data_IF_269463563223
#
_entry.id   IF_269463563223
#
_cell.length_a   1.000
_cell.length_b   1.000
_cell.length_c   1.000
_cell.angle_alpha   90.00
_cell.angle_beta   90.00
_cell.angle_gamma   90.00
#
_symmetry.space_group_name_H-M   'P 1'
#
loop_
_entity.id
_entity.type
_entity.pdbx_description
1 polymer ?
#
# COMPACT_ATOMS: atom_id res chain seq x y z
N UNK A 1 11.95 -14.54 -16.89
CA UNK A 1 11.82 -14.31 -15.51
C UNK A 1 12.01 -13.22 -15.55
N UNK A 2 11.05 -12.49 -14.85
CA UNK A 2 11.17 -11.46 -13.44
C UNK A 2 11.97 -11.54 -12.52
N UNK A 3 12.97 -10.10 -12.13
CA UNK A 3 13.75 -10.19 -11.12
C UNK A 3 13.20 -10.57 -9.64
N UNK A 4 11.48 -9.81 -10.28
CA UNK A 4 11.18 -9.71 -8.80
C UNK A 4 9.57 -10.56 -8.34
N UNK A 5 9.80 -11.61 -9.40
CA UNK A 5 8.83 -12.85 -9.30
C UNK A 5 9.30 -13.34 -8.19
N UNK A 6 8.07 -13.33 -7.41
CA UNK A 6 8.13 -14.17 -6.09
C UNK A 6 8.21 -13.18 -4.50
N UNK A 7 8.60 -12.22 -5.01
CA UNK A 7 8.81 -10.95 -4.38
C UNK A 7 7.59 -10.22 -3.70
N UNK A 8 7.40 -9.87 -2.71
CA UNK A 8 6.85 -8.34 -2.53
C UNK A 8 7.17 -6.94 -3.00
N UNK A 9 6.51 -6.25 -3.74
CA UNK A 9 7.30 -5.17 -4.46
C UNK A 9 6.08 -3.91 -3.93
N UNK A 10 4.90 -3.71 -3.57
CA UNK A 10 4.11 -3.12 -2.83
C UNK A 10 3.80 -3.34 -1.76
N UNK A 11 3.45 -2.12 -1.07
CA UNK A 11 2.25 -2.13 0.38
C UNK A 11 1.43 -1.51 0.46
N UNK A 12 0.41 -1.33 0.62
CA UNK A 12 -0.84 -0.57 0.92
C UNK A 12 -1.35 -0.68 2.01
N UNK A 13 -1.75 0.37 2.70
CA UNK A 13 -2.25 0.81 4.32
C UNK A 13 -3.38 1.41 4.08
N UNK A 14 -4.75 0.85 4.44
CA UNK A 14 -6.17 1.42 4.53
C UNK A 14 -6.02 1.84 5.75
N UNK A 15 -6.84 2.72 6.34
CA UNK A 15 -6.90 3.27 7.32
C UNK A 15 -8.33 4.30 7.70
N UNK A 16 -9.04 4.51 8.87
CA UNK A 16 -9.84 5.34 8.90
C UNK A 16 -9.33 6.43 9.14
N UNK A 17 -7.85 6.80 9.12
CA UNK A 17 -7.12 8.11 9.79
C UNK A 17 -5.99 8.67 8.82
N UNK A 18 -6.31 8.87 7.64
CA UNK A 18 -4.67 9.12 7.14
C UNK A 18 -3.66 9.66 7.60
N UNK A 19 -3.98 11.02 7.61
CA UNK A 19 -3.43 12.22 8.25
C UNK A 19 -2.44 11.45 10.10
N UNK A 20 -3.13 10.42 10.94
CA UNK A 20 -2.73 9.80 12.15
C UNK A 20 -1.70 9.06 11.59
N UNK A 21 -1.93 8.36 10.44
CA UNK A 21 -1.31 7.44 9.79
C UNK A 21 0.16 7.94 9.07
N UNK A 22 -0.05 9.37 8.69
CA UNK A 22 1.23 10.11 8.17
C UNK A 22 2.23 10.24 9.50
N UNK A 23 1.61 10.92 9.81
CA UNK A 23 2.61 11.40 11.62
C UNK A 23 3.39 10.24 11.76
N UNK A 24 2.07 8.97 12.48
CA UNK A 24 2.64 8.15 12.96
C UNK A 24 4.28 7.42 12.25
N UNK A 25 4.19 7.21 11.53
CA UNK A 25 5.05 6.42 10.65
C UNK A 25 6.21 7.58 10.17
N UNK A 26 6.12 9.12 9.37
CA UNK A 26 6.54 9.49 9.63
C UNK A 26 7.64 9.80 10.89
N UNK A 27 7.07 9.94 12.06
CA UNK A 27 7.81 10.19 13.43
C UNK A 27 8.59 8.56 13.44
N UNK A 28 7.89 7.86 13.31
CA UNK A 28 8.82 6.23 13.52
C UNK A 28 10.34 6.39 12.62
N UNK A 29 9.13 5.84 11.55
CA UNK A 29 10.81 5.82 10.63
C UNK A 29 10.96 6.44 9.30
N UNK A 30 10.76 8.13 9.40
CA UNK A 30 11.15 8.86 8.89
C UNK A 30 10.68 9.59 7.38
N UNK A 31 9.25 8.73 7.01
CA UNK A 31 8.79 8.40 6.47
C UNK A 31 8.32 9.79 5.96
N UNK A 32 8.12 10.18 4.11
CA UNK A 32 7.35 11.30 3.87
C UNK A 32 5.97 10.55 3.36
N UNK A 33 5.10 11.67 2.99
CA UNK A 33 3.83 11.25 2.19
C UNK A 33 3.78 12.05 1.40
N UNK A 34 3.25 11.78 0.38
CA UNK A 34 3.03 12.51 -1.14
C UNK A 34 1.66 11.68 -2.07
N UNK A 35 0.70 12.84 -2.53
CA UNK A 35 0.09 12.65 -3.15
C UNK A 35 0.30 11.86 -4.45
N UNK A 36 -0.56 10.72 -4.90
CA UNK A 36 0.23 10.23 -6.15
C UNK A 36 0.06 10.62 -7.13
N UNK A 37 -1.60 11.49 -7.15
CA UNK A 37 -1.61 12.46 -8.62
C UNK A 37 -2.69 11.03 -9.23
N UNK A 38 -2.73 9.99 -9.00
CA UNK A 38 -3.60 8.68 -9.45
C UNK A 38 -4.25 8.31 -8.81
N UNK A 39 -5.23 7.50 -9.40
CA UNK A 39 -5.84 6.53 -8.16
C UNK A 39 -6.93 7.09 -7.20
N UNK A 40 -7.17 8.77 -7.52
CA UNK A 40 -7.76 9.28 -6.84
C UNK A 40 -7.07 10.14 -5.44
N UNK A 41 -7.99 11.46 -5.09
CA UNK A 41 -8.05 12.13 -4.59
C UNK A 41 -6.87 11.84 -3.06
N UNK A 42 -7.56 10.64 -2.52
CA UNK A 42 -6.92 10.26 -1.40
C UNK A 42 -5.87 9.12 -1.48
N UNK A 43 -5.25 8.63 -2.54
CA UNK A 43 -4.53 7.70 -2.54
C UNK A 43 -3.23 8.65 -2.79
N UNK A 44 -2.10 8.51 -1.26
CA UNK A 44 -1.26 9.17 -0.99
C UNK A 44 -0.16 8.09 -1.25
N UNK A 45 1.50 8.39 -1.30
CA UNK A 45 2.69 7.26 -1.42
C UNK A 45 3.34 7.57 -0.19
N UNK A 46 3.60 6.61 0.67
CA UNK A 46 5.30 6.56 1.25
C UNK A 46 6.10 6.31 0.83
N UNK A 47 7.11 7.64 1.19
CA UNK A 47 8.54 7.53 0.50
C UNK A 47 9.41 7.64 1.82
N UNK A 48 10.47 6.70 0.99
CA UNK A 48 11.57 6.87 2.15
C UNK A 48 12.57 7.58 2.11
N UNK A 49 13.03 7.96 3.05
CA UNK A 49 13.98 9.52 3.19
C UNK A 49 15.59 9.27 2.45
N UNK A 50 16.12 7.71 2.96
CA UNK A 50 17.28 7.54 2.50
C UNK A 50 17.40 5.88 1.74
N UNK A 51 17.79 5.64 0.26
CA UNK A 51 17.38 6.68 -0.79
C UNK A 51 15.68 6.67 -0.55
N UNK A 52 15.53 7.95 -1.51
CA UNK A 52 14.28 8.38 -1.78
C UNK A 52 13.71 7.53 -2.48
N UNK A 53 12.73 6.99 -1.83
CA UNK A 53 11.58 6.02 -3.03
C UNK A 53 10.48 5.67 -2.79
N UNK A 54 9.69 5.59 -3.50
CA UNK A 54 7.88 4.86 -3.05
C UNK A 54 8.11 3.63 -2.35
N UNK A 55 7.82 3.69 -1.28
CA UNK A 55 7.91 2.05 -0.77
C UNK A 55 6.27 1.55 -0.93
N UNK A 56 4.94 2.11 -0.57
CA UNK A 56 3.81 1.55 -0.54
C UNK A 56 2.84 2.74 -0.41
N UNK A 57 1.34 2.43 -0.85
CA UNK A 57 0.24 3.20 -0.38
C UNK A 57 -0.34 3.35 0.70
N UNK A 58 -1.12 4.80 0.72
CA UNK A 58 -2.03 5.01 1.71
C UNK A 58 -3.01 5.58 1.42
N UNK A 59 -4.24 5.21 1.94
CA UNK A 59 -5.45 5.39 1.15
C UNK A 59 -6.62 5.38 2.46
N UNK A 60 -7.58 5.97 2.58
CA UNK A 60 -8.82 6.01 3.36
C UNK A 60 -9.41 4.68 2.99
N UNK A 61 -9.85 3.80 4.08
CA UNK A 61 -10.67 2.34 4.35
C UNK A 61 -12.02 2.94 3.47
N UNK A 62 -12.21 2.30 2.33
CA UNK A 62 -13.39 2.53 1.58
C UNK A 62 -14.70 2.47 2.90
N UNK A 63 -16.02 3.23 2.41
CA UNK A 63 -16.89 3.32 3.73
C UNK A 63 -17.55 1.40 3.54
N UNK A 64 -17.68 1.29 2.00
CA UNK A 64 -18.20 -0.34 1.94
C UNK A 64 -17.41 -1.42 2.26
N UNK A 65 -16.18 -1.43 2.65
CA UNK A 65 -15.26 -2.20 3.32
C UNK A 65 -15.59 -1.87 5.00
N UNK A 66 -15.35 -0.73 5.39
CA UNK A 66 -15.68 -0.01 7.05
C UNK A 66 -17.12 -0.59 7.32
N UNK A 67 -18.26 -0.47 6.82
CA UNK A 67 -19.51 -1.25 6.70
C UNK A 67 -19.59 -2.91 7.13
N UNK A 68 -18.44 -3.65 6.46
CA UNK A 68 -18.40 -5.12 6.63
C UNK A 68 -18.14 -5.44 7.70
N UNK A 69 -16.81 -4.66 8.81
CA UNK A 69 -16.59 -4.54 9.70
C UNK A 69 -14.66 -4.91 9.29
N UNK A 70 -14.50 -4.34 8.46
CA UNK A 70 -13.07 -4.50 7.68
C UNK A 70 -11.92 -3.82 9.00
N UNK A 71 -11.13 -3.93 9.50
CA UNK A 71 -10.35 -3.15 10.45
C UNK A 71 -9.55 -2.18 9.49
N UNK A 72 -8.49 -1.05 10.02
CA UNK A 72 -7.32 -1.04 9.40
C UNK A 72 -6.43 -1.70 9.16
N UNK A 73 -5.64 -1.94 8.10
CA UNK A 73 -5.12 -2.78 7.66
C UNK A 73 -3.55 -2.76 6.70
N UNK A 74 -2.82 -3.97 6.50
CA UNK A 74 -1.87 -3.53 5.47
C UNK A 74 -1.80 -4.62 4.52
N UNK A 75 -1.70 -4.51 3.40
CA UNK A 75 -1.74 -5.15 2.40
C UNK A 75 -0.49 -5.81 1.46
N UNK A 76 -0.05 -6.66 1.05
CA UNK A 76 1.28 -6.98 0.04
C UNK A 76 0.86 -7.32 -1.13
N UNK A 77 1.57 -7.00 -1.86
CA UNK A 77 1.43 -7.08 -3.08
C UNK A 77 2.54 -7.77 -3.91
N UNK A 78 2.43 -9.23 -4.25
CA UNK A 78 3.27 -9.86 -4.74
C UNK A 78 3.37 -9.61 -6.04
N UNK A 79 5.11 -9.09 -6.86
CA UNK A 79 5.15 -9.66 -8.16
C UNK A 79 5.42 -10.83 -8.80
N UNK A 80 4.64 -11.19 -9.74
CA UNK A 80 4.43 -12.93 -10.86
C UNK A 80 4.43 -12.54 -12.26
N UNK A 81 4.89 -13.36 -12.84
CA UNK A 81 5.10 -13.13 -14.16
C UNK A 81 4.39 -13.70 -14.67
N UNK A 82 2.56 -14.20 -14.11
CA UNK A 82 1.60 -14.46 -14.55
C UNK A 82 0.66 -14.16 -13.85
N UNK A 83 -0.13 -13.72 -13.61
CA UNK A 83 -1.45 -13.07 -12.48
C UNK A 83 -1.99 -14.12 -12.70
N UNK A 84 -2.68 -14.71 -14.09
CA UNK A 84 -3.84 -15.50 -13.73
C UNK A 84 -3.49 -17.15 -13.58
N UNK A 85 -2.41 -17.33 -14.12
CA UNK A 85 -2.17 -18.69 -14.18
C UNK A 85 -1.06 -19.21 -12.65
N UNK A 86 -0.75 -18.11 -11.82
CA UNK A 86 -0.30 -17.82 -10.06
C UNK A 86 -2.15 -17.92 -9.28
N UNK A 87 -3.12 -16.95 -9.56
CA UNK A 87 -4.00 -17.09 -9.24
C UNK A 87 -4.94 -18.70 -9.20
N UNK A 88 -4.61 -18.89 -10.08
CA UNK A 88 -5.42 -20.71 -10.43
C UNK A 88 -4.54 -21.36 -9.35
N UNK A 89 -3.53 -21.23 -9.17
CA UNK A 89 -2.33 -22.21 -8.15
C UNK A 89 -2.78 -22.10 -7.28
N UNK A 90 -3.59 -20.85 -6.45
CA UNK A 90 -4.29 -20.87 -5.29
C UNK A 90 -5.67 -21.24 -5.25
N UNK A 91 -6.31 -22.06 -5.84
CA UNK A 91 -7.65 -22.12 -5.96
C UNK A 91 -7.90 -23.53 -6.25
#
# INVERSE_FOLDING_TARGET
MSDTHGKFVWYELMTTDTAAAARFYGSVLGWTVSSAGMGGPDYQIFEAPEPKRGIGGLMTLPDELKAMGVPTNWSGYVAVDDVDATARRFA
#
